data_IF_145268375926
#
_entry.id   IF_145268375926
#
_cell.length_a   1.000
_cell.length_b   1.000
_cell.length_c   1.000
_cell.angle_alpha   90.00
_cell.angle_beta   90.00
_cell.angle_gamma   90.00
#
_symmetry.space_group_name_H-M   'P 1'
#
loop_
_entity.id
_entity.type
_entity.pdbx_description
1 polymer ?
#
# COMPACT_ATOMS: atom_id res chain seq x y z
N UNK A 1 7.26 -7.47 7.86
CA UNK A 1 7.85 -6.84 9.32
C UNK A 1 6.95 -7.75 10.19
N UNK A 2 7.89 -8.18 11.81
CA UNK A 2 7.14 -8.98 12.58
C UNK A 2 7.23 -8.28 14.15
N UNK A 3 7.54 -6.76 14.17
CA UNK A 3 7.73 -5.82 14.96
C UNK A 3 7.40 -4.60 14.79
N UNK A 4 6.90 -3.77 15.36
CA UNK A 4 6.91 -2.21 15.20
C UNK A 4 8.27 -1.79 15.29
N UNK A 5 8.66 -2.11 16.11
CA UNK A 5 10.39 -1.48 16.41
C UNK A 5 11.43 -1.33 15.14
N UNK A 6 10.90 -2.81 14.25
CA UNK A 6 11.38 -3.45 13.09
C UNK A 6 11.15 -1.63 11.85
N UNK A 7 10.24 -0.64 12.23
CA UNK A 7 10.12 -0.16 11.53
C UNK A 7 11.19 1.20 11.29
N UNK A 8 11.94 1.14 10.48
CA UNK A 8 13.04 2.25 9.83
C UNK A 8 12.05 3.58 9.46
N UNK A 9 12.04 4.23 10.10
CA UNK A 9 11.06 5.48 8.94
C UNK A 9 11.88 6.74 8.04
N UNK A 10 11.46 6.74 7.17
CA UNK A 10 11.62 7.88 6.05
C UNK A 10 11.78 8.96 6.26
N UNK A 11 12.47 9.78 5.85
CA UNK A 11 12.99 11.72 6.03
C UNK A 11 11.30 12.28 6.04
N UNK A 12 10.51 12.61 7.25
CA UNK A 12 9.37 13.23 7.46
C UNK A 12 9.31 14.44 6.43
N UNK A 13 8.25 14.02 5.82
CA UNK A 13 7.52 15.28 5.27
C UNK A 13 6.56 16.22 5.36
N UNK A 14 6.46 16.95 6.04
CA UNK A 14 5.31 17.94 6.78
C UNK A 14 4.13 18.12 6.20
N UNK A 15 3.63 18.36 4.67
CA UNK A 15 2.39 18.48 4.17
C UNK A 15 2.20 16.91 3.74
N UNK A 16 2.36 15.97 3.96
CA UNK A 16 2.07 14.83 4.07
C UNK A 16 1.35 13.92 5.09
N UNK A 17 0.49 13.37 4.55
CA UNK A 17 -0.97 12.73 5.82
C UNK A 17 -1.84 11.88 5.30
N UNK A 18 -2.15 10.63 6.08
CA UNK A 18 -3.18 10.00 5.73
C UNK A 18 -4.37 9.75 5.82
N UNK A 19 -5.83 10.22 4.97
CA UNK A 19 -6.70 10.50 5.31
C UNK A 19 -7.70 9.15 4.84
N UNK A 20 -8.57 8.65 6.20
CA UNK A 20 -9.66 7.89 5.60
C UNK A 20 -10.44 8.57 4.88
N UNK A 21 -10.77 7.55 3.97
CA UNK A 21 -11.73 7.46 2.52
C UNK A 21 -12.65 6.54 2.32
N UNK A 22 -14.08 6.48 2.47
CA UNK A 22 -15.54 5.92 1.91
C UNK A 22 -15.65 6.11 0.17
N UNK A 23 -14.80 7.00 -0.03
CA UNK A 23 -14.97 7.84 -1.83
C UNK A 23 -14.90 6.73 -2.28
N UNK A 24 -15.51 5.71 -2.98
CA UNK A 24 -15.10 4.79 -4.24
C UNK A 24 -14.67 5.38 -5.14
N UNK A 25 -15.16 6.13 -5.75
CA UNK A 25 -15.11 6.97 -7.12
C UNK A 25 -13.60 7.35 -6.96
N UNK A 26 -13.00 8.27 -6.16
CA UNK A 26 -11.90 8.59 -5.78
C UNK A 26 -11.00 7.84 -5.62
N UNK A 27 -10.90 6.64 -5.11
CA UNK A 27 -10.49 5.24 -4.75
C UNK A 27 -10.29 4.71 -5.96
N UNK A 28 -10.91 4.25 -6.92
CA UNK A 28 -10.80 3.74 -8.30
C UNK A 28 -9.61 4.61 -8.96
N UNK A 29 -10.12 6.27 -9.33
CA UNK A 29 -9.59 6.83 -9.81
C UNK A 29 -7.83 6.68 -9.69
N UNK A 30 -7.84 7.05 -8.46
CA UNK A 30 -6.05 6.76 -7.92
C UNK A 30 -5.47 5.48 -8.20
N UNK A 31 -6.38 4.61 -7.78
CA UNK A 31 -5.65 3.04 -8.56
C UNK A 31 -5.21 2.81 -9.62
N UNK A 32 -6.37 3.37 -10.74
CA UNK A 32 -6.01 3.71 -12.32
C UNK A 32 -4.81 4.50 -12.30
N UNK A 33 -4.39 5.31 -11.72
CA UNK A 33 -3.61 6.44 -11.85
C UNK A 33 -2.40 5.57 -11.24
N UNK A 34 -2.35 4.99 -10.56
CA UNK A 34 -1.05 4.48 -10.18
C UNK A 34 -0.68 3.17 -10.99
N UNK A 35 -1.76 2.74 -11.45
CA UNK A 35 -1.74 1.70 -11.94
C UNK A 35 -0.86 1.68 -13.78
N UNK A 36 -1.21 2.75 -13.90
CA UNK A 36 -1.07 3.22 -15.62
C UNK A 36 -0.01 3.01 -16.04
N UNK A 37 0.95 3.63 -15.15
CA UNK A 37 2.21 3.64 -15.82
C UNK A 37 3.35 2.71 -15.69
N UNK A 38 3.21 1.50 -15.19
CA UNK A 38 3.34 -0.01 -14.28
C UNK A 38 2.94 -1.54 -15.78
N UNK A 39 1.84 -0.77 -16.68
CA UNK A 39 1.13 -1.51 -17.51
C UNK A 39 0.58 -2.56 -16.21
N UNK A 40 0.41 -2.41 -14.87
CA UNK A 40 -0.73 -3.30 -14.12
C UNK A 40 -2.16 -2.99 -15.20
N UNK A 41 -2.80 -4.66 -14.87
CA UNK A 41 -4.12 -4.42 -15.49
C UNK A 41 -4.93 -3.58 -14.59
N UNK A 42 -5.66 -2.40 -14.99
CA UNK A 42 -6.21 -1.87 -14.00
C UNK A 42 -7.38 -2.87 -13.56
N UNK A 43 -7.90 -2.28 -12.37
CA UNK A 43 -8.92 -2.95 -11.28
C UNK A 43 -9.70 -3.70 -12.33
N UNK A 44 -10.85 -3.66 -13.15
CA UNK A 44 -11.36 -4.31 -14.58
C UNK A 44 -10.40 -5.66 -14.85
N UNK A 45 -9.09 -5.80 -15.36
CA UNK A 45 -7.95 -6.79 -15.35
C UNK A 45 -7.65 -7.33 -14.45
N UNK A 46 -7.43 -7.12 -13.36
CA UNK A 46 -6.43 -7.67 -12.35
C UNK A 46 -7.07 -8.63 -11.62
N UNK A 47 -6.73 -9.36 -10.79
CA UNK A 47 -7.03 -10.36 -10.35
C UNK A 47 -7.51 -9.37 -8.80
N UNK A 48 -6.96 -7.93 -8.03
CA UNK A 48 -7.81 -7.21 -7.46
C UNK A 48 -8.92 -6.80 -7.81
N UNK A 49 -9.87 -6.95 -8.35
CA UNK A 49 -11.20 -7.01 -8.76
C UNK A 49 -12.40 -8.40 -8.55
N UNK A 50 -11.59 -9.52 -9.02
CA UNK A 50 -11.88 -10.51 -8.36
C UNK A 50 -11.40 -11.04 -6.83
N UNK A 51 -10.41 -10.34 -6.33
CA UNK A 51 -10.01 -10.33 -5.15
C UNK A 51 -11.47 -10.32 -4.01
N UNK A 52 -12.32 -10.83 -3.44
CA UNK A 52 -13.24 -10.76 -2.36
C UNK A 52 -13.21 -9.47 -1.53
N UNK A 53 -14.46 -8.47 -1.55
CA UNK A 53 -14.10 -7.72 -0.60
C UNK A 53 -13.81 -7.95 0.59
N UNK A 54 -12.53 -8.13 1.30
CA UNK A 54 -12.09 -8.39 2.21
C UNK A 54 -12.71 -7.28 3.60
N UNK A 55 -13.89 -8.55 4.53
CA UNK A 55 -14.79 -7.79 4.83
C UNK A 55 -13.97 -6.17 5.96
N UNK A 56 -13.07 -6.75 6.04
CA UNK A 56 -11.91 -6.30 7.50
C UNK A 56 -10.46 -5.45 6.21
N UNK A 57 -11.59 -4.10 5.22
CA UNK A 57 -10.67 -3.33 4.66
C UNK A 57 -10.40 -1.91 5.91
N UNK A 58 -9.29 -1.41 5.34
CA UNK A 58 -9.81 0.30 5.32
C UNK A 58 -8.62 0.88 4.57
N UNK A 59 -9.47 2.08 3.59
CA UNK A 59 -8.66 2.75 2.77
C UNK A 59 -8.53 4.24 3.02
N UNK A 60 -7.24 4.95 3.18
CA UNK A 60 -6.74 5.91 3.45
C UNK A 60 -6.11 6.92 1.94
N UNK A 61 -6.62 7.95 1.92
CA UNK A 61 -5.96 8.66 0.75
C UNK A 61 -4.92 9.08 1.43
N UNK A 62 -3.48 9.26 0.18
CA UNK A 62 -2.13 10.01 0.77
C UNK A 62 -2.69 11.59 0.42
N UNK A 63 -2.49 12.08 1.14
CA UNK A 63 -2.66 14.04 0.98
C UNK A 63 -1.64 14.66 1.25
N UNK A 64 -1.37 15.52 0.31
CA UNK A 64 0.00 16.73 0.04
C UNK A 64 -0.54 17.92 0.59
N UNK A 65 -0.99 18.14 1.65
CA UNK A 65 -1.97 19.45 2.08
C UNK A 65 -3.34 19.07 1.54
N UNK A 66 -3.82 19.62 0.97
CA UNK A 66 -5.43 19.56 0.29
C UNK A 66 -5.55 18.65 -0.78
N UNK A 67 -4.55 18.48 -1.48
CA UNK A 67 -4.46 17.25 -2.65
C UNK A 67 -4.14 15.78 -2.51
N UNK A 68 -5.02 15.04 -2.80
CA UNK A 68 -4.72 13.49 -3.01
C UNK A 68 -4.10 13.40 -3.84
N UNK A 69 -2.67 12.70 -3.24
CA UNK A 69 -1.43 12.51 -3.89
C UNK A 69 -1.49 10.93 -4.36
N UNK A 70 -1.96 9.93 -3.80
CA UNK A 70 -1.96 8.58 -3.55
C UNK A 70 -3.05 7.75 -2.88
N UNK A 71 -2.87 6.44 -2.36
CA UNK A 71 -3.90 5.39 -1.90
C UNK A 71 -3.26 4.75 -0.92
N UNK A 72 -3.76 4.58 -0.05
CA UNK A 72 -3.06 3.55 0.84
C UNK A 72 -4.45 2.46 1.02
N UNK A 73 -4.12 1.38 0.93
CA UNK A 73 -5.12 -0.16 1.74
C UNK A 73 -4.40 -0.80 2.44
N UNK A 74 -5.45 -0.86 3.40
CA UNK A 74 -5.29 -2.16 4.54
C UNK A 74 -6.44 -3.22 4.12
N UNK A 75 -5.62 -4.51 4.66
CA UNK A 75 -6.66 -5.66 4.99
C UNK A 75 -5.80 -6.11 6.25
N UNK A 76 -6.79 -6.65 7.23
CA UNK A 76 -6.44 -7.66 8.17
C UNK A 76 -6.52 -9.28 8.09
N UNK A 77 -5.88 -9.78 8.01
CA UNK A 77 -5.56 -11.13 7.86
C UNK A 77 -5.82 -12.12 9.13
N UNK A 78 -6.78 -13.00 8.67
CA UNK A 78 -7.17 -14.04 9.90
C UNK A 78 -5.90 -14.79 10.78
N UNK A 79 -4.33 -14.98 9.86
CA UNK A 79 -2.92 -15.08 10.69
C UNK A 79 -2.89 -13.53 11.43
N UNK A 80 -3.87 -12.63 11.75
CA UNK A 80 -3.33 -11.65 12.75
C UNK A 80 -2.43 -10.71 12.18
N UNK A 81 -1.66 -10.59 10.99
CA UNK A 81 -1.33 -9.72 10.22
C UNK A 81 -1.98 -8.93 9.23
N UNK A 82 -1.70 -7.69 9.29
CA UNK A 82 -1.78 -7.00 9.11
C UNK A 82 -1.61 -6.47 7.53
N UNK A 83 -2.09 -6.63 5.92
CA UNK A 83 -1.34 -6.41 4.78
C UNK A 83 -1.99 -5.06 4.03
N UNK A 84 -0.66 -4.57 3.45
CA UNK A 84 -0.69 -3.33 2.75
C UNK A 84 -1.03 -3.94 1.19
N UNK A 85 -2.28 -3.65 0.64
CA UNK A 85 -3.12 -4.31 -0.51
C UNK A 85 -2.83 -3.72 -1.52
N UNK A 86 -2.79 -2.37 -1.23
CA UNK A 86 -2.22 -1.10 -1.79
C UNK A 86 -1.31 -0.25 -1.94
N UNK A 87 -0.38 0.31 -1.93
CA UNK A 87 -0.20 1.92 -1.69
C UNK A 87 0.55 2.29 -2.93
N UNK A 88 0.67 3.56 -2.77
CA UNK A 88 1.21 4.14 -4.14
C UNK A 88 0.74 5.47 -4.29
N UNK A 89 1.86 6.19 -5.12
CA UNK A 89 1.39 7.83 -5.76
C UNK A 89 1.20 7.94 -6.99
N UNK A 90 0.31 8.84 -7.09
CA UNK A 90 0.13 9.05 -8.58
C UNK A 90 1.56 9.63 -9.40
N UNK A 91 1.72 9.44 -10.65
CA UNK A 91 2.88 9.24 -11.51
C UNK A 91 3.03 10.83 -11.18
N UNK A 92 3.02 11.66 -11.37
CA UNK A 92 3.30 12.89 -11.29
C UNK A 92 4.34 13.39 -9.96
N UNK A 93 3.67 12.16 -8.86
CA UNK A 93 4.17 12.94 -7.34
C UNK A 93 5.03 11.62 -7.12
N UNK A 94 6.04 10.88 -7.98
CA UNK A 94 6.35 9.45 -7.80
C UNK A 94 7.93 10.35 -8.11
N UNK A 95 9.25 10.01 -7.58
CA UNK A 95 10.44 10.69 -7.37
C UNK A 95 10.93 11.84 -6.56
N UNK A 96 9.69 12.62 -5.83
CA UNK A 96 9.44 13.65 -5.29
C UNK A 96 10.55 13.54 -3.61
N UNK A 97 10.58 12.27 -3.06
CA UNK A 97 10.51 12.11 -1.83
C UNK A 97 9.21 11.65 -0.80
N UNK A 98 8.51 11.79 -1.33
CA UNK A 98 7.41 11.50 -0.50
C UNK A 98 6.84 10.03 -0.29
N UNK A 99 7.23 9.10 -1.22
CA UNK A 99 7.01 7.57 -0.83
C UNK A 99 7.73 7.10 0.15
N UNK A 100 8.95 7.46 0.80
CA UNK A 100 9.81 7.19 1.88
C UNK A 100 8.83 7.32 3.43
N UNK A 101 8.50 8.31 3.26
CA UNK A 101 7.57 9.13 4.26
C UNK A 101 6.24 8.51 4.06
N UNK A 102 5.75 8.64 3.66
CA UNK A 102 3.93 7.73 2.96
C UNK A 102 3.92 6.19 3.19
N UNK A 103 4.75 5.51 3.20
CA UNK A 103 5.36 3.99 3.89
C UNK A 103 5.20 4.27 4.90
N UNK A 104 6.14 5.11 5.82
CA UNK A 104 6.49 5.18 7.07
C UNK A 104 5.02 5.05 7.88
N UNK A 105 4.02 6.24 7.46
CA UNK A 105 2.59 6.26 7.79
C UNK A 105 1.88 5.15 7.33
N UNK A 106 2.19 4.61 6.49
CA UNK A 106 1.18 3.46 6.11
C UNK A 106 1.29 2.02 6.82
N UNK A 107 2.57 2.16 7.41
CA UNK A 107 3.01 1.02 8.26
C UNK A 107 3.07 1.31 9.88
N UNK A 108 2.59 2.19 10.02
CA UNK A 108 2.88 3.16 11.94
C UNK A 108 0.69 2.61 11.68
N UNK A 109 -0.18 2.98 10.83
CA UNK A 109 -1.55 2.59 10.57
C UNK A 109 -1.61 1.09 10.09
N UNK A 110 -0.80 0.41 9.90
CA UNK A 110 -1.14 -1.17 9.61
C UNK A 110 -0.75 -1.59 11.35
N UNK A 111 -0.02 -1.07 11.97
CA UNK A 111 0.40 -1.60 12.93
C UNK A 111 -0.81 -0.90 14.41
N UNK A 112 -1.32 -0.45 14.33
CA UNK A 112 -2.62 0.93 14.77
C UNK A 112 -4.33 -0.24 14.31
N UNK A 113 -3.91 -0.18 12.95
CA UNK A 113 -5.45 -1.38 12.04
C UNK A 113 -5.88 -2.39 13.23
N UNK A 114 -6.88 -2.30 13.72
CA UNK A 114 -7.33 -3.58 14.63
C UNK A 114 -8.86 -4.31 14.39
N UNK A 115 -9.45 -4.20 13.05
CA UNK A 115 -10.89 -4.38 12.51
C UNK A 115 -11.36 -5.85 13.42
N UNK A 116 -10.98 -6.44 13.99
CA UNK A 116 -10.76 -8.27 14.39
C UNK A 116 -10.80 -8.28 15.87
N UNK A 117 -10.59 -7.12 16.39
CA UNK A 117 -10.11 -6.75 17.81
C UNK A 117 -8.77 -7.68 18.09
N UNK A 118 -7.75 -7.21 18.90
CA UNK A 118 -6.32 -8.06 19.53
C UNK A 118 -5.15 -7.51 19.00
N UNK A 119 -4.52 -7.75 19.15
CA UNK A 119 -2.99 -7.31 18.60
C UNK A 119 -2.78 -7.71 16.74
N UNK A 120 -2.19 -7.22 16.21
CA UNK A 120 -0.91 -6.93 15.26
C UNK A 120 0.12 -8.24 15.64
N UNK A 121 0.27 -9.08 15.17
CA UNK A 121 0.95 -9.95 14.56
C UNK A 121 1.70 -9.50 13.64
N UNK A 122 1.88 -9.01 12.68
CA UNK A 122 2.86 -8.46 11.72
C UNK A 122 2.11 -7.53 10.69
N UNK A 123 2.84 -7.09 9.83
CA UNK A 123 2.64 -6.24 8.62
C UNK A 123 3.34 -7.02 7.50
N UNK A 124 2.78 -6.97 5.98
CA UNK A 124 3.18 -7.58 5.14
C UNK A 124 2.75 -6.38 4.02
N UNK A 125 3.01 -6.92 2.74
CA UNK A 125 2.98 -6.32 1.46
C UNK A 125 3.33 -7.44 -0.01
N UNK A 126 3.40 -7.07 -0.79
CA UNK A 126 3.86 -7.63 -1.84
C UNK A 126 4.06 -6.62 -3.27
N UNK A 127 5.27 -7.02 -3.61
CA UNK A 127 6.34 -6.03 -4.49
C UNK A 127 6.45 -6.89 -5.64
N UNK A 128 6.22 -6.45 -6.96
CA UNK A 128 6.09 -7.19 -8.56
C UNK A 128 7.60 -6.64 -9.08
N UNK A 129 7.77 -7.35 -10.12
CA UNK A 129 8.67 -6.47 -11.01
C UNK A 129 7.97 -5.46 -12.00
N UNK A 130 6.65 -5.60 -12.20
CA UNK A 130 6.00 -4.55 -12.87
C UNK A 130 5.72 -3.49 -11.90
N UNK A 131 5.92 -3.20 -10.83
CA UNK A 131 6.68 -2.05 -9.86
C UNK A 131 7.34 -0.88 -10.16
N UNK A 132 7.02 0.38 -9.67
CA UNK A 132 8.60 1.30 -9.89
C UNK A 132 9.60 0.25 -9.29
N UNK A 133 10.34 0.76 -9.97
CA UNK A 133 12.09 0.64 -9.75
C UNK A 133 12.19 0.66 -7.82
N UNK A 134 11.49 1.86 -7.47
CA UNK A 134 12.17 2.16 -6.35
C UNK A 134 10.89 1.39 -5.27
N UNK A 135 9.96 0.54 -5.46
CA UNK A 135 8.70 0.28 -4.80
C UNK A 135 10.10 -0.96 -3.32
N UNK A 136 10.41 -1.87 -4.31
CA UNK A 136 11.44 -2.44 -3.18
C UNK A 136 12.45 -2.24 -2.39
N UNK A 137 13.36 -0.98 -3.18
CA UNK A 137 14.25 -0.74 -2.19
C UNK A 137 13.71 0.42 -1.05
N UNK A 138 12.68 1.13 -1.47
CA UNK A 138 11.58 1.53 -0.48
C UNK A 138 11.02 1.26 0.77
N UNK A 139 10.71 -0.32 0.93
CA UNK A 139 10.40 -1.38 1.69
C UNK A 139 11.45 -2.06 2.07
N UNK A 140 12.40 -1.89 1.83
CA UNK A 140 13.74 -2.72 2.41
C UNK A 140 14.19 -1.78 3.26
N UNK A 141 14.50 -0.14 2.66
CA UNK A 141 15.01 1.13 3.55
C UNK A 141 14.13 1.12 4.85
N UNK A 142 12.61 1.05 4.67
CA UNK A 142 12.05 1.06 5.50
C UNK A 142 11.80 -0.41 6.63
N UNK A 143 12.62 -1.60 6.51
CA UNK A 143 12.96 -2.38 7.52
C UNK A 143 11.98 -3.97 7.26
N UNK A 144 11.56 -3.93 5.93
CA UNK A 144 11.01 -4.94 5.39
C UNK A 144 11.91 -5.74 5.27
N UNK A 145 11.81 -7.35 5.30
CA UNK A 145 12.46 -8.49 4.93
C UNK A 145 11.45 -9.14 4.07
N UNK A 146 12.16 -9.74 2.56
CA UNK A 146 11.77 -10.52 1.51
C UNK A 146 11.35 -11.67 2.52
N UNK A 147 9.95 -12.41 2.87
CA UNK A 147 9.71 -13.77 3.28
C UNK A 147 8.86 -14.55 2.60
N UNK A 148 9.15 -14.48 1.15
CA UNK A 148 8.64 -15.03 -0.20
C UNK A 148 8.66 -14.87 -1.71
N UNK A 149 8.41 -15.67 -2.53
CA UNK A 149 9.13 -15.23 -3.82
C UNK A 149 7.41 -15.86 -4.66
N UNK A 150 6.30 -15.24 -4.77
CA UNK A 150 5.01 -16.02 -5.93
C UNK A 150 5.70 -15.36 -6.98
N UNK A 151 5.44 -16.99 -8.21
CA UNK A 151 5.27 -16.69 -9.65
C UNK A 151 3.96 -16.55 -9.66
N UNK A 152 3.36 -15.84 -10.49
CA UNK A 152 2.67 -15.50 -10.98
C UNK A 152 2.08 -15.69 -12.16
N UNK A 153 2.07 -17.16 -12.82
CA UNK A 153 1.84 -17.48 -14.22
C UNK A 153 0.61 -16.33 -14.86
N UNK A 154 1.12 -14.80 -15.98
CA UNK A 154 0.06 -14.76 -16.77
C UNK A 154 -1.01 -15.53 -17.47
N UNK A 155 -2.35 -15.67 -17.04
CA UNK A 155 -3.28 -16.72 -17.86
C UNK A 155 -3.23 -15.85 -19.09
N UNK A 156 -2.48 -16.15 -19.87
CA UNK A 156 -2.74 -15.76 -21.14
C UNK A 156 -4.15 -15.43 -21.85
N UNK A 157 -4.87 -14.40 -21.95
CA UNK A 157 -5.94 -14.15 -23.45
C UNK A 157 -5.64 -14.61 -24.57
#
# INVERSE_FOLDING_TARGET
>A
MTAPDQLRPGRPVESVRLRPTEDAALVRTLQDRMAAPHRWPGPAGSDREQWPVHPLRGRWLVADGAEPVGLVELAAGPDGRTELTAFGLVPERVGQGLGGHTLTLAVRLAWEFRPQGGPVRGVRLHTSDLDHPHALPNCLGRGFRRYGVEVRQRTGG
#
